data_IF_935314409437
#
_entry.id   IF_935314409437
#
_cell.length_a   1.000
_cell.length_b   1.000
_cell.length_c   1.000
_cell.angle_alpha   90.00
_cell.angle_beta   90.00
_cell.angle_gamma   90.00
#
_symmetry.space_group_name_H-M   'P 1'
#
loop_
_entity.id
_entity.type
_entity.pdbx_description
1 polymer ?
#
# COMPACT_ATOMS: atom_id res chain seq x y z
N UNK A 1 9.89 14.74 -7.46
CA UNK A 1 8.97 13.82 -6.34
C UNK A 1 10.03 12.90 -5.58
N UNK A 2 10.81 13.59 -4.57
CA UNK A 2 11.91 13.28 -4.24
C UNK A 2 11.45 13.11 -2.59
N UNK A 3 10.62 14.58 -2.05
CA UNK A 3 10.62 14.91 -0.78
C UNK A 3 9.72 14.18 -0.19
N UNK A 4 8.92 13.62 -0.82
CA UNK A 4 8.43 12.37 -0.16
C UNK A 4 8.85 11.18 0.91
N UNK A 5 9.83 10.54 0.12
CA UNK A 5 10.75 9.46 0.36
C UNK A 5 11.79 10.20 1.06
N UNK A 6 12.04 11.44 1.34
CA UNK A 6 13.12 12.05 2.52
C UNK A 6 12.47 12.36 3.46
N UNK A 7 10.68 12.57 3.43
CA UNK A 7 10.15 12.36 4.90
C UNK A 7 9.92 11.20 5.86
N UNK A 8 9.75 10.31 4.91
CA UNK A 8 9.40 8.59 5.38
C UNK A 8 10.89 8.04 5.63
N UNK A 9 12.06 8.81 4.87
CA UNK A 9 13.56 8.06 5.77
C UNK A 9 13.73 8.88 7.23
N UNK A 10 13.37 9.57 7.14
CA UNK A 10 13.34 10.84 8.41
C UNK A 10 12.76 10.27 9.61
N UNK A 11 11.88 9.88 9.49
CA UNK A 11 10.31 8.96 10.25
C UNK A 11 11.04 7.68 10.57
N UNK A 12 11.58 6.96 9.82
CA UNK A 12 12.09 5.46 9.89
C UNK A 12 13.82 5.82 10.86
N UNK A 13 14.56 6.92 10.50
CA UNK A 13 15.97 6.79 10.97
C UNK A 13 15.56 7.57 12.54
N UNK A 14 14.60 8.66 12.90
CA UNK A 14 14.12 8.61 14.47
C UNK A 14 13.58 7.35 15.23
N UNK A 15 12.63 6.83 14.27
CA UNK A 15 11.98 5.60 14.92
C UNK A 15 13.62 4.26 15.71
N UNK A 16 14.13 4.18 14.68
CA UNK A 16 15.25 3.68 14.56
C UNK A 16 16.20 4.08 15.79
N UNK A 17 16.51 5.64 16.18
CA UNK A 17 17.28 5.95 16.77
C UNK A 17 16.71 5.85 18.50
N UNK A 18 15.26 6.43 18.60
CA UNK A 18 14.30 5.97 19.84
C UNK A 18 14.67 4.90 20.13
N UNK A 19 14.50 3.43 19.69
CA UNK A 19 14.84 2.13 19.56
C UNK A 19 16.29 2.10 20.33
N UNK A 20 17.13 2.30 19.82
CA UNK A 20 18.66 2.47 19.93
C UNK A 20 18.84 3.11 21.74
N UNK A 21 17.89 4.22 21.19
CA UNK A 21 17.57 4.73 22.76
C UNK A 21 16.86 4.39 24.11
N UNK A 22 16.31 3.30 23.69
CA UNK A 22 15.57 2.64 25.12
C UNK A 22 16.28 1.20 25.09
N UNK A 23 17.80 0.81 24.78
CA UNK A 23 18.40 0.13 25.20
C UNK A 23 17.82 -1.64 24.46
N UNK A 24 16.88 -1.75 23.36
CA UNK A 24 16.44 -2.71 23.16
C UNK A 24 17.75 -3.59 22.26
N UNK A 25 17.23 -4.92 22.07
CA UNK A 25 18.50 -5.58 21.76
C UNK A 25 18.31 -5.26 19.80
N UNK A 26 19.72 -6.07 19.36
CA UNK A 26 20.01 -5.68 17.62
C UNK A 26 18.95 -6.50 17.10
N UNK A 27 18.27 -7.36 17.42
CA UNK A 27 17.51 -8.52 16.85
C UNK A 27 16.62 -7.37 16.96
N UNK A 28 15.72 -6.26 16.92
CA UNK A 28 14.65 -5.75 17.31
C UNK A 28 14.67 -4.89 16.37
N UNK A 29 16.16 -4.38 15.91
CA UNK A 29 16.53 -3.56 15.22
C UNK A 29 15.99 -3.73 13.56
N UNK A 30 16.35 -5.78 13.30
CA UNK A 30 16.52 -6.01 12.33
C UNK A 30 15.15 -6.26 11.73
N UNK A 31 14.27 -6.68 12.58
CA UNK A 31 12.66 -6.58 12.70
C UNK A 31 12.16 -5.50 12.11
N UNK A 32 12.44 -4.21 13.08
CA UNK A 32 11.98 -3.16 12.32
C UNK A 32 12.67 -2.28 10.94
N UNK A 33 13.49 -2.72 10.27
CA UNK A 33 14.30 -2.54 9.36
C UNK A 33 13.36 -3.92 8.19
N UNK A 34 13.08 -4.98 8.61
CA UNK A 34 12.26 -5.91 7.80
C UNK A 34 10.66 -4.89 7.67
N UNK A 35 9.83 -4.51 8.69
CA UNK A 35 9.05 -3.94 8.80
C UNK A 35 9.03 -2.78 7.62
N UNK A 36 10.07 -2.20 7.71
CA UNK A 36 10.08 -0.63 7.19
C UNK A 36 10.37 -1.16 5.50
N UNK A 37 11.26 -2.24 5.22
CA UNK A 37 11.19 -2.55 3.71
C UNK A 37 9.76 -2.86 3.26
N UNK A 38 9.43 -3.78 4.22
CA UNK A 38 8.05 -4.30 3.70
C UNK A 38 6.91 -3.27 3.29
N UNK A 39 6.84 -1.87 4.35
CA UNK A 39 6.02 -1.10 4.18
C UNK A 39 6.50 -0.29 3.08
N UNK A 40 7.66 -0.29 2.51
CA UNK A 40 8.13 0.95 1.40
C UNK A 40 7.85 0.24 0.23
N UNK A 41 8.26 -1.22 0.42
CA UNK A 41 7.24 -1.84 -0.73
C UNK A 41 6.14 -1.99 -1.41
N UNK A 42 5.18 -1.86 -0.45
CA UNK A 42 3.70 -1.73 -0.53
C UNK A 42 3.35 -0.59 -1.11
N UNK A 43 3.98 0.67 -0.72
CA UNK A 43 3.94 2.13 -0.75
C UNK A 43 3.83 2.62 -2.20
N UNK A 44 5.43 1.51 -2.81
CA UNK A 44 5.74 1.63 -4.44
C UNK A 44 4.76 0.82 -5.14
N UNK A 45 4.42 -0.15 -4.69
CA UNK A 45 3.44 -1.22 -5.41
C UNK A 45 1.58 -0.50 -6.12
N UNK A 46 1.57 0.60 -4.54
CA UNK A 46 0.11 1.35 -4.67
C UNK A 46 0.76 2.63 -5.40
N UNK A 47 1.62 2.82 -5.70
CA UNK A 47 1.67 4.44 -6.27
C UNK A 47 1.84 3.82 -7.82
N UNK A 48 2.46 2.46 -8.26
CA UNK A 48 2.16 1.69 -9.20
C UNK A 48 0.58 1.53 -10.07
N UNK A 49 -0.18 1.31 -9.22
CA UNK A 49 -1.48 1.46 -9.42
C UNK A 49 -2.09 2.79 -9.39
N UNK A 50 -1.93 3.14 -9.24
CA UNK A 50 -2.36 5.06 -9.20
C UNK A 50 -1.78 5.57 -10.61
N UNK A 51 -0.36 4.99 -10.91
CA UNK A 51 0.26 5.61 -12.10
C UNK A 51 -0.39 5.28 -13.57
N UNK A 52 -0.46 3.90 -13.18
CA UNK A 52 -1.48 3.10 -14.00
C UNK A 52 -2.89 3.82 -13.98
N UNK A 53 -3.29 3.61 -13.01
CA UNK A 53 -5.23 3.92 -13.63
C UNK A 53 -5.06 5.86 -13.79
N UNK A 54 -4.18 6.51 -13.59
CA UNK A 54 -4.05 7.76 -14.34
C UNK A 54 -3.44 7.73 -15.74
N UNK A 55 -2.84 6.82 -16.23
CA UNK A 55 -2.20 6.98 -17.32
C UNK A 55 -3.61 6.02 -18.28
N UNK A 56 -4.66 5.11 -18.01
CA UNK A 56 -5.66 4.76 -18.40
C UNK A 56 -6.60 5.43 -18.29
N UNK A 57 -6.85 6.46 -17.35
CA UNK A 57 -7.73 7.77 -17.55
C UNK A 57 -7.60 8.86 -18.39
N UNK A 58 -6.44 9.27 -18.82
CA UNK A 58 -5.72 10.07 -19.84
C UNK A 58 -5.81 9.42 -21.00
N UNK A 59 -5.93 7.70 -21.02
CA UNK A 59 -5.82 7.09 -22.57
C UNK A 59 -7.22 7.49 -22.89
N UNK A 60 -8.69 8.05 -22.36
CA UNK A 60 -9.49 8.00 -22.84
C UNK A 60 -10.60 6.24 -22.19
N UNK A 61 -9.65 5.71 -21.42
CA UNK A 61 -10.06 3.82 -20.93
C UNK A 61 -10.84 3.63 -19.77
N UNK A 62 -10.52 5.20 -19.49
CA UNK A 62 -11.65 5.18 -18.00
C UNK A 62 -13.38 5.53 -18.66
N UNK A 63 -13.66 3.68 -18.57
CA UNK A 63 -15.24 2.93 -18.62
C UNK A 63 -16.06 3.72 -17.82
N UNK A 64 -17.31 4.19 -18.33
CA UNK A 64 -18.21 5.34 -16.96
C UNK A 64 -18.25 4.04 -16.22
N UNK A 65 -18.36 4.51 -14.66
CA UNK A 65 -19.00 3.42 -13.92
C UNK A 65 -20.38 3.15 -13.63
N UNK A 66 -20.97 2.51 -13.72
CA UNK A 66 -22.11 2.28 -13.70
C UNK A 66 -22.08 1.84 -11.86
N UNK A 67 -22.75 2.74 -10.62
CA UNK A 67 -22.90 2.09 -9.34
C UNK A 67 -23.24 0.64 -9.13
N UNK A 68 -24.52 0.71 -9.87
CA UNK A 68 -25.37 -0.38 -9.73
C UNK A 68 -25.58 -1.25 -9.86
N UNK A 69 -24.92 -1.48 -11.62
CA UNK A 69 -24.47 -2.69 -12.25
C UNK A 69 -22.84 -3.37 -11.61
N UNK A 70 -22.02 -2.43 -11.01
CA UNK A 70 -21.11 -2.73 -10.10
C UNK A 70 -21.53 -3.76 -8.72
N UNK A 71 -22.67 -2.68 -7.81
CA UNK A 71 -23.21 -3.29 -6.98
C UNK A 71 -23.54 -5.03 -7.03
N UNK A 72 -24.51 -4.84 -8.14
CA UNK A 72 -25.40 -6.46 -8.29
C UNK A 72 -23.86 -7.57 -9.39
N UNK A 73 -22.72 -7.13 -9.96
CA UNK A 73 -21.55 -7.73 -9.79
C UNK A 73 -21.02 -8.49 -8.76
N UNK A 74 -20.33 -7.43 -7.72
CA UNK A 74 -20.73 -7.47 -6.73
C UNK A 74 -20.72 -8.82 -5.37
N UNK A 75 -22.02 -8.44 -5.57
CA UNK A 75 -23.15 -9.38 -4.72
C UNK A 75 -23.43 -10.74 -5.50
N UNK A 76 -23.20 -10.75 -6.45
CA UNK A 76 -23.21 -12.15 -7.21
C UNK A 76 -21.88 -12.93 -6.98
N UNK A 77 -20.74 -11.98 -7.14
CA UNK A 77 -19.84 -12.56 -6.93
C UNK A 77 -19.27 -13.75 -5.08
N UNK A 78 -19.99 -12.22 -4.60
CA UNK A 78 -19.90 -12.67 -3.35
C UNK A 78 -20.81 -14.08 -2.51
N UNK A 79 -21.68 -14.17 -3.48
CA UNK A 79 -22.70 -15.05 -3.63
C UNK A 79 -22.49 -16.75 -3.96
N UNK A 80 -21.87 -16.56 -4.63
CA UNK A 80 -21.37 -17.44 -6.03
C UNK A 80 -19.94 -17.66 -4.79
N UNK A 81 -19.24 -17.07 -3.98
CA UNK A 81 -18.31 -18.12 -2.42
C UNK A 81 -18.60 -18.36 -1.51
N UNK A 82 -19.87 -17.70 -1.42
CA UNK A 82 -20.87 -18.08 0.11
C UNK A 82 -20.97 -19.30 -0.58
N UNK A 83 -21.75 -19.89 -1.74
CA UNK A 83 -21.93 -21.58 -1.94
C UNK A 83 -21.17 -22.57 -2.29
N UNK A 84 -20.21 -22.34 -2.37
CA UNK A 84 -18.96 -23.14 -2.39
C UNK A 84 -18.04 -23.16 -0.63
N UNK A 85 -18.50 -22.53 -0.26
CA UNK A 85 -17.72 -23.17 1.58
C UNK A 85 -18.77 -23.60 2.06
#
# INVERSE_FOLDING_TARGET
MTMILDNDLECFAKSVQERLNSGLPLESLEESLAEFRAWQSELMRFKAGLDQSLRQAAAGEAKTLDSEAMKTRVLERVSRTVDHT
#
